data_IF_715175577694
#
_entry.id   IF_715175577694
#
_cell.length_a   1.000
_cell.length_b   1.000
_cell.length_c   1.000
_cell.angle_alpha   90.00
_cell.angle_beta   90.00
_cell.angle_gamma   90.00
#
_symmetry.space_group_name_H-M   'P 1'
#
loop_
_entity.id
_entity.type
_entity.pdbx_description
1 polymer ?
#
# COMPACT_ATOMS: atom_id res chain seq x y z
N UNK A 1 15.91 -23.57 -58.90
CA UNK A 1 15.01 -22.92 -58.10
C UNK A 1 16.06 -22.61 -56.53
N UNK A 2 16.07 -21.34 -56.55
CA UNK A 2 16.86 -21.42 -55.19
C UNK A 2 15.45 -21.22 -54.09
N UNK A 3 15.75 -21.80 -52.74
CA UNK A 3 14.79 -21.25 -51.46
C UNK A 3 15.22 -20.07 -51.15
N UNK A 4 14.06 -19.24 -50.59
CA UNK A 4 14.48 -18.33 -49.93
C UNK A 4 14.83 -18.43 -48.59
N UNK A 5 14.04 -19.49 -48.06
CA UNK A 5 14.55 -19.40 -46.60
C UNK A 5 15.23 -20.75 -46.32
N UNK A 6 15.56 -20.83 -45.13
CA UNK A 6 16.25 -22.15 -45.08
C UNK A 6 15.04 -22.68 -43.82
N UNK A 7 15.28 -24.61 -43.89
CA UNK A 7 13.73 -24.91 -43.01
C UNK A 7 14.42 -25.16 -41.51
N UNK A 8 13.75 -24.39 -40.50
CA UNK A 8 14.55 -24.08 -39.15
C UNK A 8 13.90 -25.38 -38.23
N UNK A 9 13.95 -26.57 -39.07
CA UNK A 9 13.45 -28.01 -38.13
C UNK A 9 14.63 -28.44 -37.06
N UNK A 10 14.69 -28.75 -36.37
CA UNK A 10 15.50 -29.36 -35.24
C UNK A 10 15.59 -30.96 -35.44
N UNK A 11 16.63 -31.37 -35.87
CA UNK A 11 16.17 -32.99 -35.53
C UNK A 11 17.12 -33.39 -34.07
N UNK A 12 16.46 -34.41 -33.49
CA UNK A 12 16.88 -35.27 -32.14
C UNK A 12 18.59 -35.42 -32.02
N UNK A 13 18.96 -35.02 -32.97
CA UNK A 13 20.76 -34.84 -32.82
C UNK A 13 20.49 -33.56 -32.42
N UNK A 14 20.19 -32.76 -32.25
CA UNK A 14 20.80 -31.34 -32.54
C UNK A 14 20.92 -30.35 -33.43
N UNK A 15 20.82 -31.30 -34.70
CA UNK A 15 21.23 -30.64 -35.71
C UNK A 15 20.00 -30.22 -36.09
N UNK A 16 20.02 -28.78 -36.93
CA UNK A 16 18.66 -28.38 -37.57
C UNK A 16 18.81 -28.56 -39.51
N UNK A 17 17.76 -28.95 -39.65
CA UNK A 17 17.61 -29.37 -41.21
C UNK A 17 18.05 -28.76 -42.16
N UNK A 18 18.38 -27.35 -42.19
CA UNK A 18 19.02 -26.39 -42.85
C UNK A 18 18.43 -26.11 -44.36
N UNK A 19 17.85 -27.26 -44.98
CA UNK A 19 17.23 -27.28 -46.73
C UNK A 19 16.52 -25.79 -47.12
N UNK A 20 17.15 -25.58 -48.06
CA UNK A 20 16.49 -24.01 -48.60
C UNK A 20 14.66 -24.95 -48.85
N UNK A 21 13.79 -23.96 -48.98
CA UNK A 21 12.57 -24.35 -49.39
C UNK A 21 12.07 -22.93 -49.62
N UNK A 22 10.63 -22.49 -50.22
CA UNK A 22 9.66 -21.74 -50.49
C UNK A 22 9.04 -21.58 -49.05
N UNK A 23 9.32 -21.62 -47.91
CA UNK A 23 7.98 -21.89 -47.42
C UNK A 23 8.61 -21.46 -45.59
N UNK A 24 8.68 -20.53 -45.46
CA UNK A 24 8.84 -20.37 -43.63
C UNK A 24 8.39 -21.19 -42.77
N UNK A 25 7.66 -22.01 -42.86
CA UNK A 25 7.09 -22.95 -41.52
C UNK A 25 8.07 -24.16 -42.03
N UNK A 26 9.06 -24.06 -43.18
CA UNK A 26 9.46 -25.39 -42.96
C UNK A 26 9.49 -26.15 -44.64
N UNK A 27 10.29 -26.93 -44.76
CA UNK A 27 10.73 -27.81 -46.16
C UNK A 27 9.32 -28.71 -46.14
N UNK A 28 9.47 -29.37 -47.47
CA UNK A 28 8.66 -30.26 -47.96
C UNK A 28 8.10 -31.03 -46.81
N UNK A 29 9.23 -31.96 -46.37
CA UNK A 29 9.38 -32.89 -44.67
C UNK A 29 8.83 -32.48 -43.98
N UNK A 30 9.05 -31.24 -43.58
CA UNK A 30 8.82 -30.51 -42.20
C UNK A 30 8.12 -29.75 -41.84
N UNK A 31 7.08 -28.94 -42.88
CA UNK A 31 5.96 -28.09 -42.92
C UNK A 31 5.22 -28.07 -41.90
N UNK A 32 4.63 -29.80 -42.07
CA UNK A 32 3.71 -30.25 -40.89
C UNK A 32 4.31 -30.53 -39.27
N UNK A 33 5.34 -31.03 -39.18
CA UNK A 33 6.16 -30.96 -38.39
C UNK A 33 6.39 -30.29 -37.15
N UNK A 34 6.19 -31.39 -35.59
CA UNK A 34 5.44 -29.88 -34.63
C UNK A 34 7.46 -29.13 -34.67
N UNK A 35 7.66 -27.96 -34.47
CA UNK A 35 8.68 -27.16 -34.17
C UNK A 35 9.29 -27.75 -32.83
N UNK A 36 10.77 -27.84 -32.80
CA UNK A 36 11.12 -28.94 -31.39
C UNK A 36 12.48 -27.14 -31.16
N UNK A 37 11.97 -26.96 -29.85
CA UNK A 37 13.06 -26.10 -29.08
C UNK A 37 13.72 -26.39 -28.33
N UNK A 38 14.89 -25.86 -28.13
CA UNK A 38 15.85 -26.38 -27.47
C UNK A 38 15.29 -26.60 -25.75
N UNK A 39 15.81 -27.31 -24.81
CA UNK A 39 15.19 -27.58 -23.97
C UNK A 39 16.00 -26.27 -22.73
N UNK A 40 15.52 -25.29 -21.80
CA UNK A 40 16.01 -24.70 -21.21
C UNK A 40 17.37 -25.07 -20.06
N UNK A 41 17.39 -26.01 -19.85
CA UNK A 41 18.03 -26.72 -19.25
C UNK A 41 19.07 -27.04 -19.52
N UNK A 42 19.17 -27.84 -20.82
CA UNK A 42 20.56 -28.41 -21.65
C UNK A 42 20.36 -28.70 -22.96
N UNK A 43 19.43 -27.54 -23.68
CA UNK A 43 19.65 -27.03 -24.96
C UNK A 43 18.84 -28.04 -25.92
N UNK A 44 18.63 -29.43 -25.44
CA UNK A 44 18.19 -30.17 -26.03
C UNK A 44 17.04 -30.29 -26.55
N UNK A 45 17.05 -30.03 -28.24
CA UNK A 45 15.80 -30.05 -28.95
C UNK A 45 14.24 -30.98 -28.02
N UNK A 46 13.87 -30.29 -28.23
CA UNK A 46 12.30 -30.94 -27.21
C UNK A 46 11.13 -30.77 -28.11
N UNK A 47 9.93 -31.49 -28.04
CA UNK A 47 8.61 -31.06 -28.21
C UNK A 47 7.57 -30.68 -27.55
N UNK A 48 8.14 -30.99 -25.86
CA UNK A 48 7.46 -30.66 -24.54
C UNK A 48 6.92 -29.11 -24.79
N UNK A 49 5.85 -28.66 -24.54
CA UNK A 49 5.16 -27.33 -24.41
C UNK A 49 6.08 -26.61 -23.23
N UNK A 50 6.65 -27.09 -22.62
CA UNK A 50 7.09 -26.83 -21.39
C UNK A 50 8.38 -26.09 -21.40
N UNK A 51 8.67 -26.54 -23.14
CA UNK A 51 10.03 -26.40 -23.18
C UNK A 51 11.53 -27.03 -22.55
N UNK A 52 10.66 -28.24 -21.71
CA UNK A 52 11.89 -29.01 -20.98
C UNK A 52 11.74 -30.69 -22.15
N UNK A 53 12.89 -30.93 -21.55
CA UNK A 53 13.06 -32.13 -22.32
C UNK A 53 12.83 -33.92 -21.17
N UNK A 54 12.57 -34.96 -21.33
CA UNK A 54 11.92 -35.68 -21.04
C UNK A 54 12.81 -35.72 -19.32
N UNK A 55 14.11 -35.69 -19.35
CA UNK A 55 15.17 -35.83 -18.32
C UNK A 55 14.48 -34.39 -17.19
N UNK A 56 14.61 -33.64 -17.70
CA UNK A 56 13.95 -32.26 -16.88
C UNK A 56 12.66 -32.50 -16.38
N UNK A 57 12.12 -32.48 -17.26
CA UNK A 57 10.13 -32.55 -17.28
C UNK A 57 9.92 -32.64 -15.91
N UNK A 58 10.56 -33.49 -15.44
CA UNK A 58 10.01 -34.34 -14.04
C UNK A 58 9.85 -32.87 -12.66
N UNK A 59 11.36 -33.00 -12.67
CA UNK A 59 11.79 -31.65 -11.98
C UNK A 59 11.30 -30.39 -11.97
N UNK A 60 10.96 -29.96 -13.45
CA UNK A 60 10.36 -28.83 -13.11
C UNK A 60 9.00 -28.68 -12.70
N UNK A 61 8.28 -29.36 -12.67
CA UNK A 61 6.71 -29.98 -11.87
C UNK A 61 7.01 -30.26 -10.70
N UNK A 62 7.85 -30.69 -10.14
CA UNK A 62 8.21 -30.71 -8.51
C UNK A 62 8.56 -29.34 -8.27
N UNK A 63 9.08 -28.65 -8.68
CA UNK A 63 9.62 -27.22 -8.28
C UNK A 63 8.59 -26.39 -8.56
N UNK A 64 7.86 -26.15 -9.38
CA UNK A 64 6.53 -25.53 -9.66
C UNK A 64 5.43 -25.84 -8.92
N UNK A 65 5.17 -27.24 -8.14
CA UNK A 65 4.71 -28.03 -7.33
C UNK A 65 4.67 -26.68 -5.68
N UNK A 66 5.93 -27.03 -5.19
CA UNK A 66 6.43 -26.59 -3.69
C UNK A 66 6.64 -25.02 -4.26
N UNK A 67 6.82 -24.51 -5.00
CA UNK A 67 6.76 -23.03 -5.61
C UNK A 67 5.17 -22.50 -5.35
N UNK A 68 4.15 -23.33 -5.32
CA UNK A 68 3.19 -23.05 -5.52
C UNK A 68 2.85 -23.57 -4.03
N UNK A 69 2.96 -24.36 -3.54
CA UNK A 69 3.07 -24.50 -1.69
C UNK A 69 3.71 -23.20 -1.01
N UNK A 70 4.77 -23.13 -1.27
CA UNK A 70 4.96 -21.66 -0.52
C UNK A 70 4.54 -20.21 -1.20
N UNK A 71 4.26 -19.94 -2.16
CA UNK A 71 3.85 -18.66 -2.12
C UNK A 71 2.43 -18.81 -1.82
N UNK A 72 1.43 -20.21 -1.68
CA UNK A 72 0.20 -20.75 -0.43
C UNK A 72 0.16 -20.31 0.73
N UNK A 73 1.92 -20.56 1.47
CA UNK A 73 1.94 -20.85 2.51
C UNK A 73 2.05 -18.98 2.88
N UNK A 74 3.02 -18.80 2.28
CA UNK A 74 3.37 -16.80 2.59
C UNK A 74 1.79 -16.08 2.46
N UNK A 75 1.07 -16.50 1.02
CA UNK A 75 -0.45 -15.49 0.87
C UNK A 75 -1.21 -16.14 2.59
N UNK A 76 -1.63 -17.05 2.78
CA UNK A 76 -1.81 -17.52 4.33
C UNK A 76 -1.22 -16.37 5.38
N UNK A 77 -0.24 -16.25 5.61
CA UNK A 77 0.61 -15.80 6.57
C UNK A 77 0.04 -14.15 6.74
N UNK A 78 0.36 -13.59 5.30
CA UNK A 78 0.05 -12.14 5.23
C UNK A 78 -1.22 -12.27 5.76
N UNK A 79 -2.23 -12.78 5.25
CA UNK A 79 -3.95 -12.56 5.59
C UNK A 79 -3.92 -12.75 6.66
N UNK A 80 -2.93 -14.00 7.80
CA UNK A 80 -3.23 -13.64 8.89
C UNK A 80 -2.73 -12.87 9.96
N UNK A 81 -1.74 -11.92 9.15
CA UNK A 81 -1.07 -10.91 9.83
C UNK A 81 -1.68 -9.80 9.75
N UNK A 82 -2.53 -9.38 9.45
CA UNK A 82 -3.42 -8.09 8.45
C UNK A 82 -4.78 -8.22 9.54
N UNK A 83 -4.98 -9.26 9.81
CA UNK A 83 -5.85 -9.23 10.51
C UNK A 83 -6.31 -8.94 12.05
N UNK A 84 -4.95 -9.30 12.97
CA UNK A 84 -5.00 -8.36 13.94
C UNK A 84 -4.76 -7.34 13.72
N UNK A 85 -3.69 -6.21 12.66
CA UNK A 85 -4.05 -4.96 12.68
C UNK A 85 -5.30 -4.20 12.24
N UNK A 86 -6.27 -4.95 11.68
CA UNK A 86 -7.37 -4.52 10.91
C UNK A 86 -8.08 -4.52 12.21
N UNK A 87 -7.98 -5.52 13.17
CA UNK A 87 -9.09 -5.63 14.29
C UNK A 87 -8.43 -4.31 15.53
N UNK A 88 -7.14 -4.58 15.63
CA UNK A 88 -6.54 -3.12 16.31
C UNK A 88 -6.95 -1.62 15.50
N UNK A 89 -6.67 -1.34 14.63
CA UNK A 89 -7.27 -0.35 13.83
C UNK A 89 -8.88 0.16 14.25
N UNK A 90 -9.61 -0.63 14.20
CA UNK A 90 -11.32 -0.80 14.29
C UNK A 90 -11.31 -0.09 15.91
N UNK A 91 -10.41 -1.23 16.78
CA UNK A 91 -10.83 -0.94 18.20
C UNK A 91 -10.43 0.71 18.09
N UNK A 92 -9.22 1.09 17.65
CA UNK A 92 -8.67 2.89 17.62
C UNK A 92 -9.70 3.85 17.10
N UNK A 93 -10.37 3.36 15.96
CA UNK A 93 -11.22 3.95 15.45
C UNK A 93 -12.65 4.19 16.05
N UNK A 94 -13.04 3.47 17.07
CA UNK A 94 -14.32 3.28 17.67
C UNK A 94 -13.89 3.77 19.47
N UNK A 95 -13.03 3.83 19.43
CA UNK A 95 -12.18 4.44 21.25
C UNK A 95 -11.86 6.13 20.51
N UNK A 96 -11.29 6.54 19.47
CA UNK A 96 -11.57 7.49 18.97
C UNK A 96 -12.51 8.75 18.63
N UNK A 97 -13.90 7.67 18.17
CA UNK A 97 -15.29 8.04 17.89
C UNK A 97 -16.09 8.12 19.04
N UNK A 98 -15.68 7.51 20.38
CA UNK A 98 -15.91 7.64 21.85
C UNK A 98 -15.51 8.39 22.53
N UNK A 99 -14.05 9.22 22.00
CA UNK A 99 -13.50 10.31 23.07
C UNK A 99 -14.68 10.93 22.70
N UNK A 100 -15.44 11.82 23.91
CA UNK A 100 -16.11 13.24 24.24
C UNK A 100 -14.66 14.18 25.11
N UNK A 101 -14.83 15.34 23.68
CA UNK A 101 -13.75 16.33 24.35
C UNK A 101 -14.55 16.84 25.47
N UNK A 102 -13.64 16.86 26.77
CA UNK A 102 -14.42 17.34 28.02
C UNK A 102 -14.63 18.78 27.62
N UNK A 103 -15.67 19.39 28.00
CA UNK A 103 -15.69 20.94 27.96
C UNK A 103 -15.17 21.31 28.95
N UNK A 104 -14.75 22.82 28.45
CA UNK A 104 -14.32 23.76 29.24
C UNK A 104 -14.96 23.32 31.20
N UNK A 105 -15.98 23.76 31.48
CA UNK A 105 -16.78 23.50 32.43
C UNK A 105 -16.55 21.90 33.31
N UNK A 106 -16.87 21.33 32.75
CA UNK A 106 -15.97 20.05 33.00
C UNK A 106 -14.99 19.59 33.70
N UNK A 107 -13.60 20.34 32.34
CA UNK A 107 -12.14 20.57 33.06
C UNK A 107 -12.30 21.62 34.03
N UNK A 108 -12.79 22.39 34.46
CA UNK A 108 -12.50 23.66 35.29
C UNK A 108 -13.42 23.12 36.92
N UNK A 109 -14.23 22.30 37.05
CA UNK A 109 -15.11 21.88 37.67
C UNK A 109 -14.05 20.50 38.72
N UNK A 110 -13.63 19.62 37.73
CA UNK A 110 -12.74 18.70 38.06
C UNK A 110 -11.01 19.42 38.81
N UNK A 111 -10.59 20.49 38.24
CA UNK A 111 -9.42 21.21 38.68
C UNK A 111 -8.98 22.14 38.81
N UNK A 112 -9.87 22.87 39.16
CA UNK A 112 -10.42 24.29 39.66
C UNK A 112 -9.63 24.49 40.73
N UNK A 113 -9.53 23.53 42.05
CA UNK A 113 -8.81 24.20 43.66
C UNK A 113 -7.07 23.65 42.86
N UNK A 114 -6.86 22.77 42.18
CA UNK A 114 -5.32 22.40 41.72
C UNK A 114 -5.10 23.56 41.01
N UNK A 115 -5.58 24.08 39.84
CA UNK A 115 -5.45 25.24 38.82
C UNK A 115 -5.02 26.73 39.99
N UNK A 116 -6.01 26.63 40.71
CA UNK A 116 -6.07 27.80 41.70
C UNK A 116 -4.78 27.60 42.64
N UNK A 117 -4.20 26.54 43.06
CA UNK A 117 -3.08 26.64 43.88
C UNK A 117 -1.61 26.52 43.08
N UNK A 118 -1.52 26.63 41.87
CA UNK A 118 -0.60 26.44 41.13
C UNK A 118 -0.58 28.10 40.32
N UNK A 119 -1.33 28.85 40.66
CA UNK A 119 -2.19 30.30 40.10
C UNK A 119 -2.13 30.58 38.67
N UNK A 120 -2.92 29.55 37.99
CA UNK A 120 -3.09 29.68 36.44
C UNK A 120 -4.26 28.84 36.20
N UNK A 121 -5.27 29.27 35.42
CA UNK A 121 -6.22 28.98 34.94
C UNK A 121 -6.55 28.99 33.43
N UNK A 122 -6.99 28.21 32.52
CA UNK A 122 -7.51 27.57 31.30
C UNK A 122 -7.86 28.70 30.21
N UNK A 123 -7.37 28.89 29.34
CA UNK A 123 -8.42 30.01 28.28
C UNK A 123 -9.52 29.25 27.98
N UNK A 124 -10.94 30.04 28.19
CA UNK A 124 -11.97 29.48 27.55
C UNK A 124 -12.42 28.95 26.20
N UNK A 125 -11.65 29.31 25.15
CA UNK A 125 -11.77 29.02 23.82
C UNK A 125 -10.39 27.70 23.59
N UNK A 126 -9.52 27.63 24.03
CA UNK A 126 -8.16 26.88 23.42
C UNK A 126 -7.82 26.27 24.52
N UNK A 127 -8.02 26.14 25.73
CA UNK A 127 -7.51 25.42 27.07
C UNK A 127 -6.25 25.76 27.54
N UNK A 128 -5.00 26.77 26.96
CA UNK A 128 -4.29 26.86 26.92
C UNK A 128 -4.23 27.48 28.72
N UNK A 129 -3.08 27.33 29.13
CA UNK A 129 -2.81 27.82 30.77
C UNK A 129 -2.52 28.97 30.58
N UNK A 130 -2.87 29.55 31.46
CA UNK A 130 -2.83 31.59 31.29
C UNK A 130 -2.57 31.77 32.98
N UNK A 131 -2.15 32.95 33.42
CA UNK A 131 -2.20 33.34 34.78
C UNK A 131 -3.60 33.67 35.06
N UNK A 132 -3.68 33.51 36.33
CA UNK A 132 -5.02 34.00 36.71
C UNK A 132 -5.54 35.51 36.33
N UNK A 133 -4.10 36.23 36.59
CA UNK A 133 -3.78 37.83 36.59
C UNK A 133 -4.31 38.25 34.99
N UNK A 134 -4.19 37.37 33.67
CA UNK A 134 -4.25 37.68 32.54
C UNK A 134 -5.75 37.73 32.22
N UNK A 135 -6.17 37.19 33.05
CA UNK A 135 -8.42 37.45 32.76
C UNK A 135 -8.38 35.58 32.34
N UNK A 136 -9.68 35.65 31.57
CA UNK A 136 -10.46 34.30 31.14
C UNK A 136 -9.81 33.90 29.65
N UNK A 137 -9.08 34.97 28.77
CA UNK A 137 -8.61 34.33 27.54
C UNK A 137 -7.07 34.59 27.10
N UNK A 138 -6.73 33.56 26.51
CA UNK A 138 -5.12 34.02 26.16
C UNK A 138 -4.94 35.17 25.06
N UNK A 139 -3.85 35.77 25.31
CA UNK A 139 -3.71 36.51 24.16
C UNK A 139 -3.67 37.01 22.93
N UNK A 140 -3.94 35.51 22.34
CA UNK A 140 -4.17 35.04 21.06
C UNK A 140 -6.23 34.94 20.53
N UNK A 141 -6.84 34.82 21.73
CA UNK A 141 -7.93 34.66 21.75
C UNK A 141 -9.06 35.74 22.40
N UNK A 142 -8.22 36.78 23.04
CA UNK A 142 -8.80 37.92 23.17
C UNK A 142 -9.94 38.43 22.64
N UNK A 143 -11.13 38.68 22.78
CA UNK A 143 -11.96 39.66 21.95
C UNK A 143 -11.43 40.65 21.37
N UNK A 144 -11.66 40.79 19.94
CA UNK A 144 -10.68 41.82 19.82
C UNK A 144 -11.82 42.99 20.28
N UNK A 145 -11.13 43.70 21.25
CA UNK A 145 -12.23 45.20 21.72
C UNK A 145 -12.61 45.90 21.02
N UNK A 146 -14.04 45.64 20.39
CA UNK A 146 -14.40 46.79 19.27
C UNK A 146 -15.06 47.81 20.06
N UNK A 147 -14.20 48.91 20.41
CA UNK A 147 -14.83 49.98 20.11
C UNK A 147 -15.50 50.60 18.61
N UNK A 148 -16.56 49.67 18.45
CA UNK A 148 -17.49 50.77 17.25
C UNK A 148 -19.06 51.02 17.58
N UNK A 149 -19.59 52.01 17.01
CA UNK A 149 -21.02 52.43 18.17
C UNK A 149 -22.16 51.36 17.33
N UNK A 150 -21.40 50.93 16.02
CA UNK A 150 -22.56 50.38 14.61
C UNK A 150 -21.82 48.90 14.23
N UNK A 151 -22.58 47.50 14.78
CA UNK A 151 -22.64 46.60 14.72
C UNK A 151 -22.76 45.69 13.29
N UNK A 152 -21.83 45.32 13.17
CA UNK A 152 -21.53 44.07 11.94
C UNK A 152 -20.52 43.09 12.03
N UNK A 153 -21.16 42.13 12.76
CA UNK A 153 -20.51 40.95 13.25
C UNK A 153 -19.90 39.85 12.43
N UNK A 154 -18.34 39.85 12.00
CA UNK A 154 -17.43 39.11 11.31
C UNK A 154 -17.57 37.73 11.91
N UNK A 155 -17.91 36.58 11.30
CA UNK A 155 -18.19 35.18 12.08
C UNK A 155 -16.31 35.03 12.45
N UNK A 156 -16.37 34.92 13.86
CA UNK A 156 -15.21 34.25 14.77
C UNK A 156 -15.07 32.50 14.15
N UNK A 157 -15.28 32.29 12.99
CA UNK A 157 -14.43 30.79 12.71
C UNK A 157 -13.61 30.93 12.09
N UNK A 158 -12.57 31.91 11.72
CA UNK A 158 -11.17 31.82 11.22
C UNK A 158 -10.64 32.02 11.97
N UNK A 159 -10.81 32.84 13.69
CA UNK A 159 -9.28 32.64 14.61
C UNK A 159 -9.42 31.34 15.14
N UNK A 160 -10.23 30.68 15.72
CA UNK A 160 -9.82 29.18 16.02
C UNK A 160 -9.69 28.36 15.26
N UNK A 161 -8.87 28.43 13.86
CA UNK A 161 -8.31 27.82 13.32
C UNK A 161 -6.71 27.81 13.92
N UNK A 162 -6.57 29.33 13.92
CA UNK A 162 -4.34 29.19 14.12
C UNK A 162 -4.21 28.92 15.48
N UNK A 163 -5.24 28.64 16.41
CA UNK A 163 -4.62 28.36 17.78
C UNK A 163 -3.98 26.74 18.20
N UNK A 164 -4.79 25.97 17.09
CA UNK A 164 -4.85 24.57 17.37
C UNK A 164 -3.58 23.88 16.18
N UNK A 165 -3.20 24.74 15.59
CA UNK A 165 -2.16 24.60 15.02
C UNK A 165 -0.85 24.17 15.34
N UNK A 166 -1.12 24.51 16.47
CA UNK A 166 0.89 25.10 17.40
C UNK A 166 0.77 24.08 18.63
N UNK A 167 -0.03 22.88 18.84
CA UNK A 167 0.38 21.83 19.67
C UNK A 167 1.62 21.01 18.99
#
# INVERSE_FOLDING_TARGET
MIGEYTCPFYHNSGKVCGRNCMRLKGCSYHWKAKRRIPCNDCGKPTGSISGRCPLHTRGFYVAQHYNRLRSNTNAQTRDTQKRPYEEIINIIKVMLANIREKTYEEIMDAHRDKLTNLNITLCRECLYSINIEEGEYCNNCQPAISHSPFGVHAPQKQKTKWCLEKK
#
